data_IF_846536064707
#
_entry.id   IF_846536064707
#
_cell.length_a   1.000
_cell.length_b   1.000
_cell.length_c   1.000
_cell.angle_alpha   90.00
_cell.angle_beta   90.00
_cell.angle_gamma   90.00
#
_symmetry.space_group_name_H-M   'P 1'
#
loop_
_entity.id
_entity.type
_entity.pdbx_description
1 polymer ?
#
# COMPACT_ATOMS: atom_id res chain seq x y z
N UNK A 1 -42.52 -51.63 -2.89
CA UNK A 1 -43.32 -51.33 -4.45
C UNK A 1 -43.34 -50.17 -5.57
N UNK A 2 -42.57 -50.51 -6.45
CA UNK A 2 -42.55 -49.44 -7.45
C UNK A 2 -41.65 -48.13 -7.38
N UNK A 3 -40.82 -47.91 -8.24
CA UNK A 3 -39.77 -46.93 -8.22
C UNK A 3 -40.40 -45.43 -9.78
N UNK A 4 -39.20 -44.40 -9.31
CA UNK A 4 -38.77 -44.38 -10.38
C UNK A 4 -38.39 -42.39 -10.14
N UNK A 5 -37.13 -42.29 -11.14
CA UNK A 5 -36.30 -41.21 -11.51
C UNK A 5 -36.20 -39.82 -10.60
N UNK A 6 -34.95 -39.17 -10.54
CA UNK A 6 -35.07 -37.64 -10.37
C UNK A 6 -35.07 -36.84 -11.54
N UNK A 7 -35.45 -35.63 -11.55
CA UNK A 7 -34.84 -34.61 -12.87
C UNK A 7 -33.74 -33.60 -12.68
N UNK A 8 -33.40 -33.86 -13.57
CA UNK A 8 -32.20 -33.40 -13.99
C UNK A 8 -31.62 -31.86 -14.22
N UNK A 9 -30.98 -30.70 -13.40
CA UNK A 9 -31.39 -29.11 -13.57
C UNK A 9 -29.85 -28.86 -13.56
N UNK A 10 -29.25 -28.35 -14.87
CA UNK A 10 -27.89 -28.31 -15.24
C UNK A 10 -27.54 -26.98 -14.69
N UNK A 11 -26.06 -26.99 -14.41
CA UNK A 11 -25.28 -25.32 -14.15
C UNK A 11 -25.04 -24.89 -15.33
N UNK A 12 -25.34 -23.62 -15.42
CA UNK A 12 -24.41 -22.51 -16.23
C UNK A 12 -23.57 -21.99 -15.80
N UNK A 13 -22.08 -22.41 -16.53
CA UNK A 13 -20.88 -21.84 -16.26
C UNK A 13 -20.89 -20.43 -17.10
N UNK A 14 -20.54 -19.60 -16.72
CA UNK A 14 -20.23 -17.97 -17.66
C UNK A 14 -18.92 -18.00 -16.96
N UNK A 15 -18.09 -18.33 -17.91
CA UNK A 15 -16.49 -17.92 -18.11
C UNK A 15 -16.45 -16.62 -18.26
N UNK A 16 -16.15 -15.65 -17.36
CA UNK A 16 -15.51 -14.37 -18.09
C UNK A 16 -13.96 -14.76 -18.69
N UNK A 17 -13.91 -13.97 -19.77
CA UNK A 17 -12.65 -13.79 -19.90
C UNK A 17 -11.80 -12.85 -19.58
N UNK A 18 -10.41 -12.76 -19.28
CA UNK A 18 -9.67 -11.96 -19.76
C UNK A 18 -8.98 -10.92 -20.36
N UNK A 19 -9.69 -10.04 -20.57
CA UNK A 19 -8.91 -9.18 -22.08
C UNK A 19 -7.74 -8.05 -21.09
N UNK A 20 -6.51 -8.56 -21.92
CA UNK A 20 -5.64 -7.76 -21.67
C UNK A 20 -5.34 -6.68 -22.37
N UNK A 21 -5.68 -5.57 -21.28
CA UNK A 21 -5.14 -4.00 -22.36
C UNK A 21 -3.75 -3.62 -22.07
N UNK A 22 -3.23 -3.92 -23.66
CA UNK A 22 -1.59 -3.37 -23.89
C UNK A 22 -1.80 -1.90 -24.15
N UNK A 23 -1.36 -0.74 -23.61
CA UNK A 23 -0.85 0.02 -23.84
C UNK A 23 -0.09 0.54 -24.83
N UNK A 24 -0.33 0.40 -26.17
CA UNK A 24 0.84 1.16 -27.72
C UNK A 24 0.73 2.61 -27.47
N UNK A 25 1.69 3.43 -27.87
CA UNK A 25 2.20 5.06 -27.70
C UNK A 25 1.60 5.14 -28.83
N UNK A 26 0.77 6.33 -28.94
CA UNK A 26 0.57 6.73 -30.18
C UNK A 26 0.56 8.27 -30.40
N UNK A 27 1.77 8.71 -31.34
CA UNK A 27 2.77 9.63 -31.54
C UNK A 27 1.65 10.84 -32.57
N UNK A 28 1.88 12.00 -32.05
CA UNK A 28 0.60 12.78 -32.74
C UNK A 28 1.61 13.02 -33.92
N UNK A 29 0.85 13.24 -35.41
CA UNK A 29 1.16 13.85 -36.18
C UNK A 29 0.30 14.76 -37.04
N UNK A 30 0.84 16.02 -37.31
CA UNK A 30 -0.41 17.57 -37.44
C UNK A 30 -0.69 17.44 -39.10
N UNK A 31 -1.46 17.04 -39.89
CA UNK A 31 -1.53 17.64 -40.91
C UNK A 31 -3.03 18.44 -41.72
N UNK A 32 -2.66 19.72 -41.21
CA UNK A 32 -3.55 21.02 -42.44
C UNK A 32 -4.53 20.26 -43.46
N UNK A 33 -5.56 21.27 -43.63
CA UNK A 33 -6.33 20.88 -44.25
C UNK A 33 -6.46 21.56 -45.76
N UNK A 34 -7.59 21.21 -46.40
CA UNK A 34 -7.34 21.73 -48.18
C UNK A 34 -8.70 21.44 -48.26
N UNK A 35 -9.86 22.32 -49.24
CA UNK A 35 -11.52 22.27 -49.43
C UNK A 35 -10.97 21.90 -51.29
N UNK A 36 -12.82 21.46 -51.24
CA UNK A 36 -13.86 21.58 -52.34
C UNK A 36 -14.11 20.33 -53.38
N UNK A 37 -15.47 20.13 -53.15
CA UNK A 37 -16.16 19.93 -54.32
C UNK A 37 -16.33 18.79 -54.94
N UNK A 38 -17.55 18.06 -54.72
CA UNK A 38 -18.42 18.00 -55.89
C UNK A 38 -19.79 16.99 -55.49
N UNK A 39 -21.16 17.54 -55.39
CA UNK A 39 -22.38 16.59 -56.10
C UNK A 39 -22.60 15.57 -56.21
N UNK A 40 -23.97 15.20 -54.77
CA UNK A 40 -25.08 14.32 -55.04
C UNK A 40 -24.99 13.07 -55.75
N UNK A 41 -25.58 12.05 -54.39
CA UNK A 41 -26.95 11.92 -55.23
C UNK A 41 -27.76 10.41 -53.90
N UNK A 42 -28.86 10.66 -53.81
CA UNK A 42 -29.85 9.63 -52.61
C UNK A 42 -29.79 8.25 -52.90
N UNK A 43 -29.42 7.52 -51.51
CA UNK A 43 -30.03 6.44 -51.09
C UNK A 43 -30.36 6.24 -49.55
N UNK A 44 -31.74 6.27 -49.14
CA UNK A 44 -32.43 5.65 -48.46
C UNK A 44 -31.85 5.15 -46.41
N UNK A 45 -32.36 5.57 -45.46
CA UNK A 45 -31.87 5.18 -44.42
C UNK A 45 -31.59 3.75 -43.97
N UNK A 46 -30.72 3.24 -44.27
CA UNK A 46 -30.82 2.26 -42.56
C UNK A 46 -30.40 2.94 -41.58
N UNK A 47 -31.48 2.17 -40.56
CA UNK A 47 -31.43 2.75 -38.96
C UNK A 47 -30.18 2.26 -38.46
N UNK A 48 -29.18 3.14 -38.51
CA UNK A 48 -27.85 2.71 -37.57
C UNK A 48 -28.37 3.14 -36.43
N UNK A 49 -28.07 2.78 -35.59
CA UNK A 49 -28.19 2.97 -34.41
C UNK A 49 -27.28 4.13 -33.49
N UNK A 50 -27.72 5.15 -33.80
CA UNK A 50 -26.51 6.69 -33.29
C UNK A 50 -26.43 6.11 -32.38
N UNK A 51 -24.81 5.18 -32.56
CA UNK A 51 -23.91 5.16 -31.11
C UNK A 51 -23.15 6.69 -30.91
N UNK A 52 -23.79 6.94 -29.59
CA UNK A 52 -23.29 8.63 -29.21
C UNK A 52 -21.98 8.47 -29.00
N UNK A 53 -21.04 8.75 -29.66
CA UNK A 53 -19.97 8.73 -28.87
C UNK A 53 -19.66 9.25 -27.09
N UNK A 54 -19.92 8.31 -26.89
CA UNK A 54 -19.80 8.57 -24.72
C UNK A 54 -18.25 9.25 -24.32
N UNK A 55 -18.53 10.37 -24.77
CA UNK A 55 -17.39 11.54 -24.00
C UNK A 55 -17.67 10.98 -23.22
N UNK A 56 -16.76 10.62 -22.54
CA UNK A 56 -16.43 10.43 -20.82
C UNK A 56 -15.76 11.80 -20.86
N UNK A 57 -16.59 12.46 -20.23
CA UNK A 57 -16.25 13.50 -19.48
C UNK A 57 -15.30 13.08 -18.55
N UNK A 58 -14.34 13.22 -18.24
CA UNK A 58 -12.95 13.06 -17.59
C UNK A 58 -13.06 14.23 -16.55
N UNK A 59 -13.78 14.10 -15.23
CA UNK A 59 -13.54 15.12 -14.28
C UNK A 59 -11.89 15.70 -13.59
N UNK A 60 -11.17 17.13 -14.31
CA UNK A 60 -10.08 17.03 -14.78
C UNK A 60 -10.41 18.09 -13.05
N UNK A 61 -9.56 17.67 -12.41
CA UNK A 61 -9.72 18.86 -11.05
C UNK A 61 -8.41 19.24 -10.92
N UNK A 62 -8.82 20.55 -11.99
CA UNK A 62 -8.05 21.41 -11.52
C UNK A 62 -7.06 21.76 -9.84
N UNK A 63 -5.94 21.29 -9.11
CA UNK A 63 -5.35 21.49 -8.09
C UNK A 63 -4.69 23.06 -8.42
N UNK A 64 -4.87 23.58 -7.63
CA UNK A 64 -4.44 24.81 -7.09
C UNK A 64 -3.27 24.93 -5.89
N UNK A 65 -2.22 26.05 -5.54
CA UNK A 65 -1.33 26.04 -4.09
C UNK A 65 -2.11 26.43 -3.24
N UNK A 66 -3.44 27.07 -3.59
CA UNK A 66 -4.71 26.99 -2.11
C UNK A 66 -5.19 25.62 -1.92
N UNK A 67 -5.48 24.99 -2.79
CA UNK A 67 -6.13 23.77 -2.82
C UNK A 67 -5.05 22.46 -2.52
N UNK A 68 -3.88 22.70 -2.08
CA UNK A 68 -2.83 21.73 -1.94
C UNK A 68 -3.04 21.29 -0.64
N UNK A 69 -2.99 20.39 0.08
CA UNK A 69 -2.85 19.99 1.49
C UNK A 69 -1.58 19.30 1.64
N UNK A 70 -1.37 19.45 3.24
CA UNK A 70 0.06 18.93 3.18
C UNK A 70 -0.40 16.94 3.35
N UNK A 71 0.80 16.73 3.58
CA UNK A 71 1.21 15.31 3.24
C UNK A 71 0.22 13.94 3.82
N UNK A 72 0.21 14.88 5.33
CA UNK A 72 -0.48 13.96 6.39
C UNK A 72 -2.10 13.72 5.95
N UNK A 73 -2.86 14.92 6.03
CA UNK A 73 -4.01 14.95 5.48
C UNK A 73 -4.46 14.31 4.43
N UNK A 74 -3.51 14.21 3.15
CA UNK A 74 -4.00 13.21 1.93
C UNK A 74 -3.31 11.92 2.22
N UNK A 75 -2.76 11.04 3.01
CA UNK A 75 -2.53 10.01 3.01
C UNK A 75 -3.44 9.28 4.59
N UNK A 76 -4.20 10.23 5.21
CA UNK A 76 -5.44 9.68 5.92
C UNK A 76 -6.36 10.03 5.22
N UNK A 77 -6.66 10.42 3.97
CA UNK A 77 -7.68 10.13 2.83
C UNK A 77 -7.42 9.16 1.82
N UNK A 78 -6.14 8.73 1.95
CA UNK A 78 -5.98 7.58 1.16
C UNK A 78 -6.14 6.34 1.87
N UNK A 79 -5.48 5.87 3.16
CA UNK A 79 -5.17 5.19 4.25
C UNK A 79 -6.64 5.03 4.86
N UNK A 80 -7.42 5.85 5.04
CA UNK A 80 -8.48 6.19 6.06
C UNK A 80 -8.09 6.86 7.13
N UNK A 81 -9.26 7.40 7.79
CA UNK A 81 -9.26 8.57 9.02
C UNK A 81 -8.47 7.37 10.26
N UNK A 82 -8.03 8.37 10.77
CA UNK A 82 -7.33 7.18 12.51
C UNK A 82 -8.20 7.65 13.03
N UNK A 83 -8.53 6.58 13.83
CA UNK A 83 -9.28 6.23 14.80
C UNK A 83 -10.88 5.64 14.84
N UNK A 84 -11.94 6.17 15.50
CA UNK A 84 -13.11 5.27 15.82
C UNK A 84 -13.97 4.52 14.94
N UNK A 85 -13.39 5.12 13.33
CA UNK A 85 -14.07 4.51 12.04
C UNK A 85 -13.57 2.86 11.62
N UNK A 86 -12.12 3.08 12.67
CA UNK A 86 -11.54 1.92 11.96
C UNK A 86 -11.17 1.06 13.57
N UNK A 87 -11.66 1.28 14.45
CA UNK A 87 -11.98 0.67 15.94
C UNK A 87 -13.33 -1.27 15.38
N UNK A 88 -13.81 -0.72 14.26
CA UNK A 88 -14.73 -1.97 14.19
C UNK A 88 -14.40 -3.36 13.09
N UNK A 89 -12.78 -3.11 12.61
CA UNK A 89 -12.02 -3.36 12.14
C UNK A 89 -12.75 -4.32 10.69
N UNK A 90 -13.53 -3.69 10.01
CA UNK A 90 -14.57 -3.96 8.97
C UNK A 90 -13.42 -3.97 7.73
N UNK A 91 -12.63 -3.26 7.35
CA UNK A 91 -11.84 -3.61 6.06
C UNK A 91 -10.67 -4.89 6.47
N UNK A 92 -10.29 -4.81 5.03
CA UNK A 92 -9.63 -6.35 4.83
C UNK A 92 -7.95 -5.34 4.96
N UNK A 93 -7.94 -6.34 6.14
CA UNK A 93 -5.84 -6.06 6.09
C UNK A 93 -5.24 -6.42 5.34
N UNK A 94 -5.59 -7.32 4.16
CA UNK A 94 -4.81 -7.66 2.84
C UNK A 94 -4.44 -6.34 1.74
N UNK A 95 -6.09 -5.32 1.60
CA UNK A 95 -6.00 -5.13 0.58
C UNK A 95 -5.08 -3.53 1.27
N UNK A 96 -5.04 -3.14 2.50
CA UNK A 96 -4.53 -2.20 2.96
C UNK A 96 -2.95 -1.60 2.41
N UNK A 97 -2.79 -0.40 1.91
CA UNK A 97 -1.45 0.06 1.16
C UNK A 97 -0.49 0.80 2.49
N UNK A 98 0.65 0.36 2.66
CA UNK A 98 1.42 1.50 3.97
C UNK A 98 1.26 2.58 3.26
N UNK A 99 1.21 3.48 4.05
CA UNK A 99 2.25 5.33 4.20
C UNK A 99 3.46 4.95 3.93
N UNK A 100 3.26 6.11 2.40
CA UNK A 100 4.82 6.19 1.76
C UNK A 100 5.40 7.49 2.15
N UNK A 101 6.35 7.78 2.60
CA UNK A 101 7.22 8.55 3.17
C UNK A 101 7.74 9.52 2.24
N UNK A 102 7.90 10.25 1.71
CA UNK A 102 7.71 11.39 0.08
C UNK A 102 9.04 11.87 0.45
N UNK A 103 9.35 12.20 1.47
CA UNK A 103 10.33 13.45 1.62
C UNK A 103 11.75 12.32 2.62
N UNK A 104 11.44 11.38 2.68
CA UNK A 104 12.28 10.38 2.70
C UNK A 104 13.27 10.08 1.75
N UNK A 105 14.74 10.51 2.09
CA UNK A 105 15.73 10.42 0.60
C UNK A 105 15.78 11.54 -0.20
N UNK A 106 15.19 12.71 0.31
CA UNK A 106 15.26 14.19 -0.68
C UNK A 106 16.23 14.63 0.22
N UNK A 107 17.25 15.19 -0.64
CA UNK A 107 18.74 16.12 -0.26
C UNK A 107 17.73 17.18 -0.31
N UNK A 108 17.93 18.43 0.42
CA UNK A 108 17.95 20.31 0.35
C UNK A 108 18.54 20.27 -0.89
N UNK A 109 17.91 21.10 -1.39
CA UNK A 109 17.96 21.98 -2.75
C UNK A 109 18.68 20.66 -4.12
N UNK A 110 18.16 19.26 -3.66
CA UNK A 110 18.13 18.20 -5.20
C UNK A 110 16.97 18.78 -5.96
N UNK A 111 17.42 19.16 -7.06
CA UNK A 111 16.19 18.93 -8.13
C UNK A 111 16.38 18.17 -9.47
N UNK A 112 15.53 17.97 -10.15
CA UNK A 112 15.68 17.03 -11.34
C UNK A 112 16.87 17.41 -12.18
N UNK A 113 16.94 18.96 -12.42
CA UNK A 113 17.98 19.48 -13.56
C UNK A 113 19.30 19.97 -12.99
N UNK A 114 19.38 19.40 -11.61
CA UNK A 114 20.75 19.16 -11.21
C UNK A 114 21.54 20.32 -11.32
N UNK A 115 20.66 21.81 -10.87
CA UNK A 115 21.53 23.09 -10.08
C UNK A 115 21.95 22.30 -8.77
N UNK A 116 23.47 23.26 -8.87
CA UNK A 116 24.35 23.68 -7.62
C UNK A 116 23.90 24.77 -6.90
N UNK A 117 23.34 24.65 -5.80
CA UNK A 117 23.07 26.07 -5.23
C UNK A 117 24.01 26.04 -3.40
N UNK A 118 24.59 26.92 -4.08
CA UNK A 118 26.33 27.30 -3.13
C UNK A 118 25.36 27.66 -1.87
N UNK A 119 26.00 26.59 -0.51
CA UNK A 119 25.48 26.54 0.69
C UNK A 119 24.24 25.92 1.19
N UNK A 120 23.52 25.29 0.01
CA UNK A 120 22.86 24.03 0.52
C UNK A 120 22.78 22.83 -0.76
N UNK A 121 23.12 22.60 -1.68
CA UNK A 121 23.62 21.40 -2.60
C UNK A 121 25.47 21.61 -2.46
N UNK A 122 25.72 22.55 -2.87
CA UNK A 122 27.24 22.71 -3.20
C UNK A 122 28.04 23.45 -1.98
N UNK A 123 29.50 23.50 -2.02
CA UNK A 123 30.17 24.56 -0.52
C UNK A 123 29.73 25.82 -1.20
N UNK A 124 29.84 26.73 -0.86
CA UNK A 124 29.86 28.44 -0.99
C UNK A 124 31.38 28.45 -1.16
N UNK A 125 32.44 27.51 -0.92
CA UNK A 125 33.61 28.37 -1.25
C UNK A 125 34.11 27.28 -2.13
N UNK A 126 35.16 27.66 -3.05
CA UNK A 126 35.93 26.57 -3.81
C UNK A 126 37.24 27.49 -3.84
N UNK A 127 38.32 27.21 -3.93
CA UNK A 127 39.73 27.60 -3.53
C UNK A 127 39.60 28.81 -3.18
N UNK A 128 38.76 29.66 -2.11
CA UNK A 128 38.54 30.41 -1.60
C UNK A 128 37.97 31.56 -2.53
N UNK A 129 37.18 31.43 -3.80
CA UNK A 129 36.50 32.17 -4.13
C UNK A 129 34.68 31.84 -4.45
N UNK A 130 33.67 32.67 -4.23
CA UNK A 130 32.46 32.71 -3.59
C UNK A 130 32.10 31.94 -5.29
N UNK A 131 31.62 30.75 -5.14
CA UNK A 131 31.00 29.90 -5.52
C UNK A 131 29.34 30.70 -6.57
N UNK A 132 29.26 30.80 -7.55
CA UNK A 132 27.82 31.74 -7.82
C UNK A 132 26.94 29.91 -8.30
N UNK A 133 25.81 30.21 -8.34
CA UNK A 133 24.63 29.07 -8.81
C UNK A 133 24.98 28.72 -10.69
N UNK A 134 25.65 27.50 -10.39
CA UNK A 134 25.54 26.86 -11.41
C UNK A 134 24.80 25.42 -12.20
N UNK A 135 24.37 24.98 -13.59
CA UNK A 135 23.98 24.25 -13.71
C UNK A 135 24.91 22.76 -13.46
N UNK A 136 24.50 22.22 -12.59
CA UNK A 136 25.81 20.61 -12.72
C UNK A 136 25.22 19.50 -13.39
N UNK A 137 25.52 18.52 -13.38
CA UNK A 137 25.65 17.28 -14.09
C UNK A 137 23.88 16.44 -12.89
N UNK A 138 22.96 16.31 -14.00
CA UNK A 138 22.29 15.16 -13.64
C UNK A 138 22.40 14.07 -12.97
N UNK A 139 22.26 13.91 -11.99
CA UNK A 139 22.72 12.53 -10.67
C UNK A 139 22.05 11.35 -11.22
N UNK A 140 22.14 10.79 -12.32
CA UNK A 140 20.87 9.96 -12.75
C UNK A 140 20.61 8.65 -11.36
N UNK A 141 22.28 8.16 -11.05
CA UNK A 141 22.47 7.33 -9.83
C UNK A 141 21.87 7.69 -8.36
N UNK A 142 21.29 8.80 -8.35
CA UNK A 142 20.76 9.32 -7.27
C UNK A 142 19.58 9.47 -7.29
N UNK A 143 18.73 10.22 -8.65
CA UNK A 143 17.39 9.82 -8.73
C UNK A 143 17.00 7.75 -8.73
N UNK A 144 17.79 7.37 -9.30
CA UNK A 144 17.73 5.82 -9.40
C UNK A 144 17.51 5.15 -7.98
N UNK A 145 18.22 5.26 -7.23
CA UNK A 145 18.31 5.30 -5.85
C UNK A 145 17.31 5.72 -5.00
N UNK A 146 16.46 6.64 -5.22
CA UNK A 146 15.61 7.67 -4.64
C UNK A 146 14.05 6.66 -5.08
N UNK A 147 13.95 6.47 -6.40
CA UNK A 147 12.79 5.54 -7.29
C UNK A 147 13.11 3.82 -6.65
N UNK A 148 14.37 3.48 -6.07
CA UNK A 148 14.40 2.14 -5.36
C UNK A 148 13.98 2.27 -4.35
N UNK A 149 13.96 3.35 -3.46
CA UNK A 149 13.66 3.22 -2.01
C UNK A 149 12.14 3.57 -2.23
N UNK A 150 11.60 4.56 -2.86
CA UNK A 150 9.73 4.44 -3.19
C UNK A 150 9.87 3.39 -3.01
N UNK A 151 10.11 2.40 -4.62
CA UNK A 151 9.54 1.15 -4.54
C UNK A 151 9.71 0.31 -3.42
N UNK A 152 10.96 0.09 -2.55
CA UNK A 152 10.93 -0.85 -1.33
C UNK A 152 9.93 -0.27 -0.57
N UNK A 153 9.68 1.06 -0.48
CA UNK A 153 9.02 1.50 0.74
C UNK A 153 7.32 0.74 0.45
N UNK A 154 7.13 1.15 -0.96
CA UNK A 154 5.39 0.88 -1.43
C UNK A 154 5.49 -0.56 -1.46
N UNK A 155 6.33 -1.40 -1.13
CA UNK A 155 6.08 -2.88 -1.08
C UNK A 155 5.72 -3.25 0.53
N UNK A 156 4.64 -3.90 0.50
CA UNK A 156 4.19 -4.06 2.02
C UNK A 156 4.84 -5.10 2.48
N UNK A 157 5.71 -5.10 3.52
CA UNK A 157 6.29 -6.26 4.40
C UNK A 157 5.29 -7.10 4.76
N UNK A 158 5.80 -8.34 4.19
CA UNK A 158 4.87 -9.65 4.65
C UNK A 158 5.59 -9.72 6.22
N UNK A 159 4.38 -10.37 6.99
CA UNK A 159 5.07 -11.37 8.49
C UNK A 159 6.51 -11.83 8.34
N UNK A 160 6.92 -11.42 9.07
CA UNK A 160 8.51 -12.59 8.87
C UNK A 160 8.10 -13.82 9.70
N UNK A 161 8.42 -14.92 8.95
CA UNK A 161 7.90 -16.30 9.37
C UNK A 161 9.11 -16.35 10.46
N UNK A 162 8.99 -16.92 11.55
CA UNK A 162 10.13 -17.59 12.29
C UNK A 162 10.87 -18.89 11.64
N UNK A 163 11.93 -19.13 11.74
CA UNK A 163 12.16 -20.36 11.50
C UNK A 163 11.54 -21.34 12.48
N UNK A 164 12.02 -22.58 11.68
CA UNK A 164 11.53 -23.74 12.50
C UNK A 164 12.32 -23.82 13.82
N UNK A 165 13.49 -23.40 14.23
CA UNK A 165 13.85 -23.89 15.86
C UNK A 165 13.65 -22.90 16.93
N UNK A 166 13.40 -21.64 16.14
CA UNK A 166 12.53 -20.12 17.22
C UNK A 166 10.97 -20.08 17.14
N UNK A 167 10.37 -20.80 16.23
CA UNK A 167 8.47 -21.28 16.25
C UNK A 167 8.62 -22.30 17.73
N UNK A 168 7.62 -21.77 18.33
CA UNK A 168 6.80 -22.94 19.34
C UNK A 168 6.08 -23.97 18.66
N UNK A 169 4.98 -23.79 19.46
CA UNK A 169 4.07 -25.84 18.85
C UNK A 169 3.43 -25.29 17.31
N UNK A 170 2.71 -24.24 17.35
CA UNK A 170 2.83 -24.21 15.59
C UNK A 170 3.23 -22.54 15.10
N UNK A 171 3.09 -22.56 13.61
CA UNK A 171 3.99 -21.19 12.92
C UNK A 171 3.46 -19.96 12.89
N UNK A 172 1.75 -20.00 13.55
CA UNK A 172 1.22 -19.03 13.72
C UNK A 172 0.76 -18.55 14.65
N UNK A 173 0.88 -19.08 16.01
CA UNK A 173 0.72 -18.86 17.16
C UNK A 173 1.81 -19.18 18.32
N UNK A 174 1.45 -17.99 19.04
CA UNK A 174 2.72 -17.89 20.11
C UNK A 174 2.85 -18.76 20.97
N UNK A 175 1.74 -19.69 21.35
CA UNK A 175 2.11 -20.85 22.13
C UNK A 175 3.63 -21.67 21.65
N UNK A 176 3.86 -21.67 22.99
CA UNK A 176 5.63 -22.53 23.16
C UNK A 176 6.65 -21.80 22.88
N UNK A 177 6.41 -20.27 22.55
CA UNK A 177 7.40 -19.46 21.60
C UNK A 177 8.30 -18.91 22.98
N UNK A 178 9.56 -19.01 23.12
CA UNK A 178 10.16 -18.57 24.16
C UNK A 178 10.37 -16.67 23.57
N UNK A 179 10.03 -15.67 24.91
CA UNK A 179 10.03 -14.40 24.76
C UNK A 179 11.42 -13.45 24.90
N UNK A 180 12.03 -14.54 26.09
CA UNK A 180 13.41 -14.47 26.10
C UNK A 180 13.37 -13.90 27.63
N UNK A 181 14.65 -13.34 28.80
CA UNK A 181 15.00 -12.65 29.76
C UNK A 181 14.00 -12.05 30.07
N UNK A 182 13.12 -12.11 31.29
CA UNK A 182 12.57 -11.03 31.94
C UNK A 182 13.26 -9.48 32.21
N UNK A 183 12.42 -8.33 32.04
CA UNK A 183 12.99 -7.16 31.77
C UNK A 183 13.36 -6.27 33.35
N UNK A 184 12.93 -7.48 34.39
CA UNK A 184 13.16 -7.60 35.56
C UNK A 184 14.40 -7.42 36.12
N UNK A 185 15.62 -7.86 35.02
CA UNK A 185 16.58 -7.37 35.61
C UNK A 185 17.13 -9.02 36.32
N UNK A 186 16.59 -10.11 36.05
CA UNK A 186 16.91 -11.38 36.79
C UNK A 186 17.56 -12.16 35.84
N UNK A 187 18.93 -12.28 35.81
CA UNK A 187 19.33 -12.77 34.92
C UNK A 187 18.89 -15.16 35.28
N UNK A 188 19.11 -15.37 33.82
CA UNK A 188 18.61 -16.69 33.14
C UNK A 188 17.00 -17.02 33.73
N UNK A 189 16.43 -16.52 33.74
CA UNK A 189 15.03 -16.91 33.75
C UNK A 189 14.53 -16.73 32.49
N UNK A 190 14.23 -18.08 31.63
CA UNK A 190 13.39 -18.24 30.07
C UNK A 190 11.81 -17.66 30.53
N UNK A 191 10.93 -17.53 29.32
CA UNK A 191 10.14 -16.67 29.77
C UNK A 191 9.17 -17.72 28.39
N UNK A 192 8.41 -18.16 28.31
CA UNK A 192 7.46 -18.78 26.91
C UNK A 192 6.07 -18.96 27.60
N UNK A 193 5.38 -18.54 26.54
CA UNK A 193 3.67 -18.19 26.36
C UNK A 193 3.51 -19.65 26.09
N UNK A 194 2.43 -19.99 27.16
CA UNK A 194 1.62 -21.00 27.31
C UNK A 194 0.20 -20.83 26.02
N UNK A 195 -0.47 -19.89 26.50
CA UNK A 195 -1.59 -19.46 25.93
C UNK A 195 -1.58 -17.85 25.20
N UNK A 196 -1.99 -17.70 24.50
CA UNK A 196 -2.54 -16.62 23.57
C UNK A 196 -3.66 -16.64 23.25
N UNK A 197 -4.87 -16.20 23.77
CA UNK A 197 -6.23 -16.68 23.18
C UNK A 197 -6.91 -14.86 22.51
N UNK A 198 -7.48 -14.43 22.18
CA UNK A 198 -8.20 -13.08 21.44
C UNK A 198 -9.85 -13.42 22.08
N UNK A 199 -10.31 -12.84 23.38
CA UNK A 199 -11.19 -12.89 24.14
C UNK A 199 -11.94 -11.45 23.61
N UNK A 200 -12.94 -11.73 23.69
CA UNK A 200 -14.25 -10.37 23.53
C UNK A 200 -15.11 -10.14 24.49
N UNK A 201 -15.38 -8.76 24.86
CA UNK A 201 -16.23 -8.52 25.92
C UNK A 201 -17.69 -7.57 24.82
N UNK A 202 -18.63 -7.84 25.22
CA UNK A 202 -19.98 -6.54 25.18
C UNK A 202 -19.86 -5.73 26.24
N UNK A 203 -19.58 -4.55 24.91
CA UNK A 203 -19.99 -3.03 25.56
C UNK A 203 -20.79 -2.37 25.42
N UNK A 204 -21.77 -1.31 25.97
CA UNK A 204 -22.35 -0.76 25.80
C UNK A 204 -22.16 0.03 24.44
N UNK A 205 -21.04 0.81 24.46
CA UNK A 205 -20.62 2.12 23.45
C UNK A 205 -20.08 1.71 22.58
N UNK A 206 -18.72 0.62 22.51
CA UNK A 206 -18.39 -0.19 21.75
C UNK A 206 -19.13 -1.36 20.73
N UNK A 207 -20.13 -2.17 21.13
CA UNK A 207 -20.50 -3.58 21.26
C UNK A 207 -19.07 -4.47 21.40
N UNK A 208 -19.11 -5.26 20.58
CA UNK A 208 -17.93 -6.25 20.87
C UNK A 208 -16.57 -5.65 21.22
N UNK A 209 -15.70 -5.52 21.78
CA UNK A 209 -14.59 -5.11 22.48
C UNK A 209 -13.50 -6.33 22.57
N UNK A 210 -12.67 -6.04 21.34
CA UNK A 210 -11.43 -7.63 21.35
C UNK A 210 -10.64 -7.17 22.22
N UNK A 211 -10.14 -7.97 23.63
CA UNK A 211 -8.85 -8.20 24.42
C UNK A 211 -8.48 -9.59 24.06
N UNK A 212 -6.62 -9.49 24.08
CA UNK A 212 -6.09 -10.90 24.15
C UNK A 212 -5.76 -10.83 25.76
N UNK A 213 -6.16 -12.44 25.87
CA UNK A 213 -5.09 -12.43 27.40
C UNK A 213 -4.29 -13.76 26.92
N UNK A 214 -3.30 -13.46 27.73
CA UNK A 214 -2.24 -14.17 27.32
C UNK A 214 -1.31 -15.22 28.79
N UNK A 215 -1.09 -16.21 29.18
CA UNK A 215 -0.80 -17.44 30.22
C UNK A 215 0.78 -17.42 29.32
N UNK A 216 1.59 -16.67 30.33
CA UNK A 216 2.98 -17.10 30.24
C UNK A 216 3.75 -17.91 30.99
N UNK A 217 4.87 -18.35 31.12
CA UNK A 217 5.12 -19.56 32.60
C UNK A 217 7.03 -18.90 32.41
N UNK A 218 7.33 -18.23 33.46
CA UNK A 218 9.02 -17.73 33.29
C UNK A 218 9.27 -19.13 34.69
N UNK A 219 10.61 -19.34 34.30
CA UNK A 219 11.54 -20.57 34.88
C UNK A 219 13.21 -20.32 34.87
N UNK A 220 14.15 -20.61 35.57
CA UNK A 220 15.53 -20.65 35.77
C UNK A 220 16.06 -22.30 35.72
N UNK A 221 15.43 -22.89 35.18
CA UNK A 221 15.98 -24.02 34.86
C UNK A 221 16.60 -24.64 36.18
N UNK A 222 16.41 -24.01 37.60
CA UNK A 222 16.71 -24.51 39.20
C UNK A 222 15.78 -24.85 39.71
N UNK A 223 14.25 -25.49 39.26
CA UNK A 223 12.99 -25.03 40.00
C UNK A 223 12.09 -24.59 40.22
N UNK A 224 12.99 -23.01 40.42
CA UNK A 224 11.85 -21.84 40.18
C UNK A 224 11.17 -21.63 39.33
N UNK A 225 9.63 -21.46 39.25
CA UNK A 225 9.38 -21.14 38.07
C UNK A 225 7.95 -20.34 38.60
N UNK A 226 7.42 -18.90 37.75
CA UNK A 226 6.16 -18.44 38.08
C UNK A 226 5.59 -18.43 36.93
N UNK A 227 4.64 -18.38 36.97
CA UNK A 227 2.94 -18.13 36.37
C UNK A 227 2.32 -16.95 35.74
N UNK A 228 1.96 -15.96 35.09
CA UNK A 228 1.22 -14.88 35.01
C UNK A 228 0.49 -15.01 33.88
N UNK A 229 -1.13 -14.22 34.33
CA UNK A 229 -1.85 -14.13 33.18
C UNK A 229 -2.19 -12.45 33.27
N UNK A 230 -2.22 -12.27 31.43
CA UNK A 230 -2.60 -10.88 31.44
C UNK A 230 -3.86 -10.88 30.42
#
# INVERSE_FOLDING_TARGET
>A
MLRFLPSVLQRVHLGYSWCDISFKCASILETRGALLSTSITTLVPSRCPLVRPHFSVIPVRFSTIFTSLPADVIWEGVTGPKGSTKKRARGKRRVTRPKIDLNRGQRLGGNREGYLWPGLNAPLYRQSTLQKVQKGDVNKDYLNKLEELRNKSAVKKKRVKLPPLLRGWTGASMGGQSLGPLDSGSPGFDTRVLELKAVSTMTATVGRYRRFSALVVAGNERGICGVGKA
#
